data_IF_341473706975
#
_entry.id   IF_341473706975
#
_cell.length_a   1.000
_cell.length_b   1.000
_cell.length_c   1.000
_cell.angle_alpha   90.00
_cell.angle_beta   90.00
_cell.angle_gamma   90.00
#
_symmetry.space_group_name_H-M   'P 1'
#
loop_
_entity.id
_entity.type
_entity.pdbx_description
1 polymer ?
#
# COMPACT_ATOMS: atom_id res chain seq x y z
N UNK A 1 44.03 -93.88 -39.00
CA UNK A 1 45.25 -92.60 -38.90
C UNK A 1 44.94 -92.07 -39.51
N UNK A 2 45.15 -90.38 -39.16
CA UNK A 2 45.45 -89.47 -39.74
C UNK A 2 44.38 -88.47 -39.85
N UNK A 3 44.54 -86.49 -39.05
CA UNK A 3 44.28 -85.51 -39.50
C UNK A 3 43.43 -84.76 -40.10
N UNK A 4 42.47 -84.01 -40.55
CA UNK A 4 42.84 -82.76 -40.76
C UNK A 4 41.83 -81.51 -40.45
N UNK A 5 42.46 -80.48 -39.61
CA UNK A 5 42.00 -79.42 -39.13
C UNK A 5 41.85 -77.90 -40.40
N UNK A 6 41.05 -77.74 -40.24
CA UNK A 6 40.37 -76.43 -41.15
C UNK A 6 39.56 -75.26 -40.11
N UNK A 7 39.64 -74.18 -39.33
CA UNK A 7 40.58 -73.36 -40.25
C UNK A 7 39.36 -72.06 -39.71
N UNK A 8 38.89 -71.88 -38.96
CA UNK A 8 38.30 -70.54 -38.65
C UNK A 8 38.70 -69.62 -38.87
N UNK A 9 39.02 -68.46 -40.00
CA UNK A 9 39.14 -67.24 -40.09
C UNK A 9 38.61 -66.36 -39.29
N UNK A 10 38.65 -66.12 -37.99
CA UNK A 10 38.83 -64.80 -37.13
C UNK A 10 38.85 -63.34 -37.90
N UNK A 11 37.91 -63.11 -38.21
CA UNK A 11 37.95 -61.64 -38.54
C UNK A 11 38.44 -60.73 -37.70
N UNK A 12 39.39 -59.89 -37.20
CA UNK A 12 40.00 -59.14 -36.39
C UNK A 12 39.55 -58.05 -36.70
N UNK A 13 38.94 -57.73 -36.30
CA UNK A 13 38.41 -55.75 -36.49
C UNK A 13 39.63 -54.97 -36.31
N UNK A 14 40.59 -54.72 -36.40
CA UNK A 14 41.32 -53.74 -35.44
C UNK A 14 40.50 -52.21 -35.62
N UNK A 15 40.40 -51.79 -34.17
CA UNK A 15 39.88 -50.75 -33.81
C UNK A 15 40.66 -49.29 -34.90
N UNK A 16 40.14 -48.13 -34.91
CA UNK A 16 40.71 -47.27 -36.01
C UNK A 16 41.32 -46.50 -34.54
N UNK A 17 42.30 -45.84 -35.14
CA UNK A 17 43.32 -45.13 -33.99
C UNK A 17 42.31 -43.83 -33.40
N UNK A 18 41.10 -43.55 -34.48
CA UNK A 18 40.72 -41.96 -34.09
C UNK A 18 39.76 -42.47 -33.09
N UNK A 19 39.41 -43.76 -32.47
CA UNK A 19 38.59 -44.33 -31.29
C UNK A 19 39.13 -43.61 -29.93
N UNK A 20 40.55 -43.96 -29.62
CA UNK A 20 41.52 -42.86 -28.86
C UNK A 20 41.81 -41.67 -28.29
N UNK A 21 42.24 -41.08 -29.84
CA UNK A 21 42.05 -39.79 -29.60
C UNK A 21 40.75 -38.91 -28.88
N UNK A 22 39.15 -39.61 -29.51
CA UNK A 22 38.26 -39.17 -28.78
C UNK A 22 38.32 -39.45 -27.54
N UNK A 23 39.06 -40.39 -27.10
CA UNK A 23 38.72 -40.61 -25.34
C UNK A 23 39.93 -39.72 -24.55
N UNK A 24 40.43 -38.82 -25.11
CA UNK A 24 42.33 -38.35 -24.71
C UNK A 24 41.93 -37.09 -24.60
N UNK A 25 41.15 -36.19 -25.16
CA UNK A 25 40.47 -34.94 -25.39
C UNK A 25 39.48 -34.70 -24.09
N UNK A 26 38.66 -35.94 -23.65
CA UNK A 26 37.93 -35.51 -22.93
C UNK A 26 38.63 -35.82 -21.58
N UNK A 27 39.76 -36.03 -21.49
CA UNK A 27 41.06 -36.63 -20.25
C UNK A 27 41.58 -35.03 -19.56
N UNK A 28 41.65 -34.44 -20.38
CA UNK A 28 42.52 -33.03 -20.19
C UNK A 28 41.27 -31.72 -19.97
N UNK A 29 39.94 -32.03 -20.27
CA UNK A 29 39.35 -31.44 -19.98
C UNK A 29 38.34 -31.94 -18.79
N UNK A 30 38.33 -33.01 -18.06
CA UNK A 30 38.22 -33.43 -17.03
C UNK A 30 38.99 -32.81 -16.12
N UNK A 31 39.76 -32.43 -16.14
CA UNK A 31 41.13 -32.89 -15.40
C UNK A 31 40.97 -31.37 -15.14
N UNK A 32 40.70 -30.14 -16.23
CA UNK A 32 40.68 -29.00 -16.18
C UNK A 32 39.48 -28.21 -15.48
N UNK A 33 38.59 -28.97 -15.73
CA UNK A 33 37.12 -29.33 -14.85
C UNK A 33 37.19 -29.72 -13.43
N UNK A 34 37.96 -30.26 -13.14
CA UNK A 34 38.16 -30.86 -11.74
C UNK A 34 38.88 -30.06 -11.26
N UNK A 35 40.02 -29.30 -11.77
CA UNK A 35 40.68 -27.74 -10.91
C UNK A 35 39.98 -26.46 -10.53
N UNK A 36 38.95 -26.11 -11.62
CA UNK A 36 37.86 -25.36 -11.25
C UNK A 36 36.81 -25.57 -10.74
N UNK A 37 35.99 -26.79 -10.59
CA UNK A 37 35.09 -27.13 -9.75
C UNK A 37 35.28 -26.31 -8.74
N UNK A 38 35.92 -26.40 -7.63
CA UNK A 38 36.35 -25.90 -6.36
C UNK A 38 36.29 -24.47 -6.17
N UNK A 39 36.52 -23.44 -7.14
CA UNK A 39 36.22 -22.47 -7.80
C UNK A 39 34.79 -21.97 -7.70
N UNK A 40 33.86 -22.97 -8.68
CA UNK A 40 33.27 -23.10 -9.12
C UNK A 40 32.02 -23.04 -7.65
N UNK A 41 32.43 -24.05 -6.91
CA UNK A 41 31.69 -23.97 -5.91
C UNK A 41 31.80 -22.91 -4.50
N UNK A 42 33.30 -22.51 -4.83
CA UNK A 42 33.05 -21.34 -3.79
C UNK A 42 32.79 -20.32 -4.30
N UNK A 43 32.36 -19.61 -5.32
CA UNK A 43 31.34 -19.05 -5.66
C UNK A 43 30.15 -19.31 -5.72
N UNK A 44 29.81 -19.80 -6.18
CA UNK A 44 28.37 -21.07 -5.42
C UNK A 44 27.80 -20.58 -4.25
N UNK A 45 28.63 -21.01 -3.29
CA UNK A 45 28.29 -21.34 -2.08
C UNK A 45 27.93 -19.45 -1.54
N UNK A 46 28.70 -18.57 -1.80
CA UNK A 46 28.94 -17.21 -1.56
C UNK A 46 27.24 -16.44 -2.32
N UNK A 47 27.16 -16.75 -3.51
CA UNK A 47 25.92 -16.65 -4.10
C UNK A 47 25.07 -17.39 -3.30
N UNK A 48 24.59 -18.27 -2.68
CA UNK A 48 23.72 -18.42 -1.89
C UNK A 48 23.45 -17.89 -0.66
N UNK A 49 24.63 -17.68 0.12
CA UNK A 49 24.23 -17.07 1.55
C UNK A 49 24.02 -15.96 1.25
N UNK A 50 24.51 -14.78 0.47
CA UNK A 50 23.77 -13.84 0.22
C UNK A 50 22.40 -13.45 -0.60
N UNK A 51 22.25 -14.59 -1.46
CA UNK A 51 21.28 -14.97 -1.72
C UNK A 51 19.54 -14.84 -0.52
N UNK A 52 20.43 -15.49 0.46
CA UNK A 52 19.23 -16.45 1.56
C UNK A 52 19.38 -14.67 2.19
N UNK A 53 20.68 -13.82 2.78
CA UNK A 53 20.33 -12.96 3.74
C UNK A 53 19.85 -11.72 3.01
N UNK A 54 19.55 -11.48 1.99
CA UNK A 54 19.02 -10.85 0.92
C UNK A 54 17.09 -10.95 1.25
N UNK A 55 16.83 -12.05 0.85
CA UNK A 55 15.86 -12.51 1.14
C UNK A 55 14.93 -12.66 2.02
N UNK A 56 16.03 -12.86 3.68
CA UNK A 56 15.37 -12.46 4.91
C UNK A 56 15.37 -11.13 5.57
N UNK A 57 16.26 -10.08 4.82
CA UNK A 57 16.41 -8.64 4.69
C UNK A 57 14.31 -8.35 4.24
N UNK A 58 14.44 -8.68 3.30
CA UNK A 58 13.21 -7.91 2.30
C UNK A 58 11.59 -8.55 2.88
N UNK A 59 11.96 -10.21 3.51
CA UNK A 59 10.93 -10.08 4.22
C UNK A 59 10.23 -9.88 5.82
N UNK A 60 11.65 -9.39 6.28
CA UNK A 60 11.31 -8.79 7.88
C UNK A 60 11.16 -7.14 7.79
N UNK A 61 11.43 -6.73 6.55
CA UNK A 61 11.36 -5.07 5.89
C UNK A 61 9.53 -5.50 5.37
N UNK A 62 8.98 -6.27 4.83
CA UNK A 62 7.40 -6.14 4.09
C UNK A 62 7.33 -6.28 5.78
N UNK A 63 7.71 -7.11 6.75
CA UNK A 63 6.72 -7.45 8.11
C UNK A 63 6.51 -5.60 9.13
N UNK A 64 8.04 -5.46 9.00
CA UNK A 64 8.30 -3.91 9.41
C UNK A 64 7.34 -2.97 8.70
N UNK A 65 7.52 -3.00 7.52
CA UNK A 65 6.54 -1.74 6.61
C UNK A 65 4.94 -2.00 7.07
N UNK A 66 4.47 -3.33 6.63
CA UNK A 66 3.18 -3.75 7.10
C UNK A 66 2.60 -2.83 8.29
N UNK A 67 3.55 -3.17 9.25
CA UNK A 67 3.32 -2.72 11.13
C UNK A 67 3.11 -1.26 11.02
N UNK A 68 3.98 -0.31 10.42
CA UNK A 68 4.15 0.59 10.66
C UNK A 68 2.80 1.52 9.92
N UNK A 69 2.80 0.82 8.71
CA UNK A 69 1.19 1.23 8.10
C UNK A 69 -0.32 1.09 8.48
N UNK A 70 -0.45 -0.41 9.62
CA UNK A 70 -1.07 -0.54 10.28
C UNK A 70 -1.22 0.80 11.64
N UNK A 71 -0.27 0.87 12.21
CA UNK A 71 0.32 1.70 13.44
C UNK A 71 -0.28 2.72 12.64
N UNK A 72 -0.01 3.35 11.56
CA UNK A 72 0.04 4.54 10.46
C UNK A 72 -1.77 4.98 10.65
N UNK A 73 -2.16 3.95 10.04
CA UNK A 73 -3.81 3.63 9.77
C UNK A 73 -4.66 3.71 11.08
N UNK A 74 -4.29 3.22 12.28
CA UNK A 74 -5.31 3.25 13.03
C UNK A 74 -5.14 4.69 13.90
N UNK A 75 -3.55 5.01 13.83
CA UNK A 75 -3.94 6.16 14.08
C UNK A 75 -4.36 7.69 13.73
N UNK A 76 -3.95 7.43 12.13
CA UNK A 76 -4.75 8.49 11.14
C UNK A 76 -6.45 7.90 11.91
N UNK A 77 -7.19 7.22 12.08
CA UNK A 77 -8.63 7.06 12.34
C UNK A 77 -8.79 7.77 14.15
N UNK A 78 -7.57 8.53 14.32
CA UNK A 78 -7.76 8.41 16.01
C UNK A 78 -7.96 7.31 16.93
N UNK A 79 -7.65 6.39 16.81
CA UNK A 79 -7.97 5.12 17.20
C UNK A 79 -6.79 4.61 17.78
N UNK A 80 -5.54 5.43 17.94
CA UNK A 80 -4.17 5.07 18.41
C UNK A 80 -3.87 4.62 19.76
N UNK A 81 -4.85 3.50 20.05
CA UNK A 81 -5.26 2.80 21.32
C UNK A 81 -4.07 1.73 21.27
N UNK A 82 -4.02 0.41 21.26
CA UNK A 82 -3.14 -0.65 21.38
C UNK A 82 -1.91 -0.84 20.23
N UNK A 83 -1.45 0.31 20.19
CA UNK A 83 -0.35 0.14 18.81
C UNK A 83 0.44 -1.14 19.31
N UNK A 84 0.80 -2.06 20.44
CA UNK A 84 1.58 -2.67 20.24
C UNK A 84 1.12 -3.81 19.70
N UNK A 85 -0.08 -3.84 20.02
CA UNK A 85 -1.45 -5.15 19.63
C UNK A 85 -1.01 -4.64 18.19
N UNK A 86 -1.38 -3.66 17.30
CA UNK A 86 -2.13 -3.55 16.05
C UNK A 86 -0.63 -3.86 15.09
N UNK A 87 0.49 -3.73 15.88
CA UNK A 87 1.95 -3.76 15.37
C UNK A 87 1.85 -5.53 14.46
N UNK A 88 2.20 -6.05 16.07
CA UNK A 88 2.24 -7.49 15.97
C UNK A 88 1.32 -8.12 15.00
N UNK A 89 -0.12 -7.71 15.32
CA UNK A 89 -0.96 -8.31 13.97
C UNK A 89 -0.56 -8.36 13.12
N UNK A 90 -0.50 -7.21 12.50
CA UNK A 90 -0.03 -6.35 11.24
C UNK A 90 1.43 -7.40 10.32
N UNK A 91 2.69 -7.46 11.59
CA UNK A 91 3.69 -7.34 11.24
C UNK A 91 3.57 -9.17 11.14
N UNK A 92 2.64 -10.16 11.93
CA UNK A 92 2.81 -11.67 11.88
C UNK A 92 1.92 -11.95 10.64
N UNK A 93 0.79 -11.02 10.18
CA UNK A 93 -0.08 -11.50 9.03
C UNK A 93 0.68 -11.62 7.83
N UNK A 94 2.25 -10.36 7.81
CA UNK A 94 2.42 -10.09 6.41
C UNK A 94 3.81 -10.66 6.73
N UNK A 95 4.20 -11.73 7.83
CA UNK A 95 5.66 -12.29 8.13
C UNK A 95 5.48 -13.74 7.53
N UNK A 96 6.37 -13.44 6.51
CA UNK A 96 6.70 -14.42 5.33
C UNK A 96 7.51 -15.74 5.93
N UNK A 97 8.53 -14.35 7.07
CA UNK A 97 9.77 -14.95 7.95
C UNK A 97 9.86 -16.06 8.77
N UNK A 98 8.70 -16.09 9.41
CA UNK A 98 8.35 -16.87 10.21
C UNK A 98 7.79 -18.47 9.35
N UNK A 99 8.30 -18.35 8.11
CA UNK A 99 8.07 -19.50 7.34
C UNK A 99 9.56 -20.09 6.65
N UNK A 100 10.55 -19.07 6.99
CA UNK A 100 12.19 -19.56 6.89
C UNK A 100 12.43 -20.34 7.74
N UNK A 101 12.93 -21.32 7.76
CA UNK A 101 12.94 -22.47 8.68
C UNK A 101 14.81 -21.74 9.54
N UNK A 102 15.12 -20.60 8.92
CA UNK A 102 16.83 -19.94 9.03
C UNK A 102 16.53 -18.81 9.55
N UNK A 103 15.59 -18.13 10.16
CA UNK A 103 15.90 -16.96 10.40
C UNK A 103 15.14 -17.02 12.33
N UNK A 104 16.16 -16.42 12.87
CA UNK A 104 15.81 -16.13 14.42
C UNK A 104 15.38 -15.45 15.09
N UNK A 105 14.67 -15.27 15.99
CA UNK A 105 14.06 -14.23 17.07
C UNK A 105 14.02 -13.01 17.06
N UNK A 106 14.03 -11.93 16.68
CA UNK A 106 14.24 -10.41 16.55
C UNK A 106 12.80 -9.67 17.30
N UNK A 107 13.55 -8.65 18.05
CA UNK A 107 12.87 -7.43 18.38
C UNK A 107 12.71 -6.40 18.34
N UNK A 108 11.71 -5.21 17.95
CA UNK A 108 11.74 -3.77 17.20
C UNK A 108 11.07 -3.13 18.13
N UNK A 109 11.06 -1.96 18.21
CA UNK A 109 10.06 -0.75 18.97
C UNK A 109 9.22 0.00 18.07
N UNK A 110 8.12 0.29 17.98
CA UNK A 110 7.41 1.08 17.58
C UNK A 110 6.96 2.24 18.19
N UNK A 111 7.67 3.76 18.15
CA UNK A 111 7.62 4.91 18.16
C UNK A 111 6.33 5.58 17.63
N UNK A 112 5.48 6.77 17.97
CA UNK A 112 4.57 7.39 17.49
C UNK A 112 4.71 8.71 17.97
N UNK A 113 5.54 10.14 17.28
CA UNK A 113 5.52 11.15 17.71
C UNK A 113 4.59 12.33 16.65
N UNK A 114 3.93 12.43 16.86
CA UNK A 114 2.64 13.38 16.05
C UNK A 114 2.16 12.62 15.10
N UNK A 115 2.52 12.84 13.85
CA UNK A 115 2.18 12.27 12.09
C UNK A 115 2.80 11.50 11.71
N UNK A 116 3.90 10.57 12.80
CA UNK A 116 5.44 9.85 12.40
C UNK A 116 5.41 9.03 13.26
N UNK A 117 5.23 7.95 12.27
CA UNK A 117 5.50 6.42 13.09
C UNK A 117 6.69 5.57 12.62
N UNK A 118 7.58 5.54 13.22
CA UNK A 118 8.74 4.59 13.36
C UNK A 118 9.00 3.50 13.89
N UNK A 119 9.02 2.04 13.21
CA UNK A 119 9.52 0.94 13.71
C UNK A 119 11.55 0.94 13.46
N UNK A 120 12.06 0.76 14.89
CA UNK A 120 13.80 0.66 15.28
C UNK A 120 13.84 -0.43 16.05
N UNK A 121 14.66 -1.51 15.30
CA UNK A 121 14.72 -2.35 16.08
C UNK A 121 15.79 -2.44 17.56
N UNK A 122 15.49 -3.13 18.81
CA UNK A 122 16.19 -3.40 19.71
C UNK A 122 16.96 -4.97 19.39
N UNK A 123 16.49 -6.14 18.76
CA UNK A 123 17.51 -6.78 18.87
C UNK A 123 17.42 -7.75 17.28
N UNK A 124 18.79 -6.92 16.87
CA UNK A 124 18.80 -7.46 15.46
C UNK A 124 18.22 -8.99 15.25
N UNK A 125 17.99 -9.56 14.01
CA UNK A 125 17.32 -10.60 13.53
C UNK A 125 18.63 -11.55 13.46
N UNK A 126 18.39 -12.69 13.14
CA UNK A 126 19.75 -14.12 13.09
C UNK A 126 19.40 -14.21 12.16
N UNK A 127 20.17 -14.59 10.95
CA UNK A 127 20.30 -15.49 10.18
C UNK A 127 21.07 -16.12 9.90
N UNK A 128 20.69 -17.88 9.61
CA UNK A 128 21.48 -18.56 9.37
C UNK A 128 22.18 -18.99 8.25
N UNK A 129 23.17 -18.96 7.81
CA UNK A 129 24.27 -19.12 7.02
C UNK A 129 24.44 -20.62 6.47
N UNK A 130 24.32 -21.00 5.45
CA UNK A 130 24.58 -22.36 4.94
C UNK A 130 25.88 -22.77 4.63
N UNK A 131 26.68 -22.27 4.09
CA UNK A 131 27.89 -22.63 3.56
C UNK A 131 29.12 -21.76 4.48
N UNK A 132 29.19 -20.67 4.71
CA UNK A 132 29.62 -20.03 5.57
C UNK A 132 29.65 -20.33 7.35
N UNK A 133 28.70 -21.05 7.48
CA UNK A 133 28.54 -22.26 8.42
C UNK A 133 29.31 -23.21 9.09
N UNK A 134 29.71 -23.48 7.79
CA UNK A 134 30.87 -24.74 7.62
C UNK A 134 32.20 -24.39 7.42
N UNK A 135 32.27 -23.17 7.77
CA UNK A 135 33.45 -22.12 7.52
C UNK A 135 33.60 -21.82 9.35
N UNK A 136 32.46 -21.80 9.99
CA UNK A 136 32.44 -21.78 11.56
C UNK A 136 31.71 -19.38 11.24
N UNK A 137 31.28 -19.47 10.52
CA UNK A 137 30.47 -18.49 10.67
C UNK A 137 28.89 -18.57 10.14
N UNK A 138 28.18 -19.49 11.93
CA UNK A 138 27.22 -19.86 11.63
C UNK A 138 25.50 -18.70 10.98
N UNK A 139 25.81 -17.40 11.69
CA UNK A 139 25.13 -16.45 11.56
C UNK A 139 25.26 -15.00 11.51
N UNK A 140 24.64 -14.00 11.33
CA UNK A 140 24.69 -12.82 10.55
C UNK A 140 23.61 -12.13 11.39
N UNK A 141 24.16 -10.84 11.77
CA UNK A 141 22.86 -9.77 11.85
C UNK A 141 22.57 -9.56 10.81
N UNK A 142 21.31 -9.49 11.19
CA UNK A 142 20.10 -8.72 10.12
C UNK A 142 19.15 -7.54 10.81
N UNK A 143 19.48 -6.13 10.24
CA UNK A 143 18.69 -4.91 10.69
C UNK A 143 17.56 -4.28 10.26
N UNK A 144 16.99 -3.86 10.43
CA UNK A 144 15.75 -3.20 9.47
C UNK A 144 14.86 -2.44 9.90
N UNK A 145 14.92 -0.93 9.63
CA UNK A 145 13.89 0.22 9.89
C UNK A 145 12.79 0.72 9.09
N UNK A 146 12.00 0.50 9.42
CA UNK A 146 10.98 1.25 8.33
C UNK A 146 9.89 2.55 9.34
N UNK A 147 9.53 3.43 8.15
CA UNK A 147 8.80 4.48 8.69
C UNK A 147 7.10 4.79 7.85
N UNK A 148 6.53 5.16 8.37
CA UNK A 148 5.75 5.58 8.03
C UNK A 148 4.91 7.15 8.17
N UNK A 149 4.17 7.43 7.54
CA UNK A 149 3.57 8.99 7.69
C UNK A 149 1.95 9.07 7.60
N UNK A 150 1.15 10.09 8.24
CA UNK A 150 -0.48 10.44 7.91
C UNK A 150 -0.09 11.28 7.88
N UNK A 151 -0.54 12.01 6.51
CA UNK A 151 -1.43 13.74 6.32
C UNK A 151 -2.96 13.85 6.10
N UNK A 152 -3.52 14.85 5.76
CA UNK A 152 -4.22 14.87 4.97
C UNK A 152 -4.67 15.14 3.76
N UNK A 153 -5.45 14.03 3.42
CA UNK A 153 -5.38 13.85 1.64
C UNK A 153 -5.42 15.63 1.10
N UNK A 154 -4.73 15.46 -0.14
CA UNK A 154 -4.73 16.86 -0.79
C UNK A 154 -4.77 16.62 -2.35
N UNK A 155 -5.05 14.98 -2.69
CA UNK A 155 -5.94 14.63 -3.93
C UNK A 155 -6.90 13.38 -3.57
N UNK A 156 -8.31 13.63 -3.71
CA UNK A 156 -8.94 12.14 -3.85
C UNK A 156 -9.80 12.40 -4.72
N UNK A 157 -9.97 10.65 -5.30
CA UNK A 157 -11.47 10.27 -6.12
C UNK A 157 -12.57 10.18 -5.46
N UNK A 158 -13.15 11.21 -5.27
CA UNK A 158 -14.46 11.25 -4.27
C UNK A 158 -14.98 9.96 -5.34
N UNK A 159 -15.78 8.90 -4.49
CA UNK A 159 -17.32 7.58 -4.91
C UNK A 159 -18.34 8.55 -5.50
N UNK A 160 -18.54 9.95 -4.79
CA UNK A 160 -19.92 10.30 -5.53
C UNK A 160 -19.52 11.80 -6.04
N UNK A 161 -20.16 12.78 -6.71
CA UNK A 161 -19.67 14.17 -7.79
C UNK A 161 -20.18 15.10 -7.07
N UNK A 162 -20.50 14.91 -5.34
CA UNK A 162 -20.97 16.25 -4.76
C UNK A 162 -19.10 16.83 -3.77
N UNK A 163 -19.42 17.89 -3.39
CA UNK A 163 -18.61 18.87 -2.87
C UNK A 163 -19.91 19.24 -1.35
N UNK A 164 -19.09 19.78 -0.34
CA UNK A 164 -19.90 20.27 0.38
C UNK A 164 -18.73 21.81 0.80
N UNK A 165 -19.90 23.06 1.01
CA UNK A 165 -19.32 24.19 1.87
C UNK A 165 -18.77 23.75 2.96
N UNK A 166 -17.43 24.39 3.32
CA UNK A 166 -16.86 24.88 4.60
C UNK A 166 -17.72 24.82 5.88
N UNK A 167 -18.43 25.95 5.80
CA UNK A 167 -19.93 26.60 6.76
C UNK A 167 -20.55 25.05 6.69
N UNK A 168 -21.41 24.44 6.00
CA UNK A 168 -22.13 23.15 5.90
C UNK A 168 -21.49 22.31 6.89
N UNK A 169 -19.80 21.92 6.47
CA UNK A 169 -19.12 21.30 7.03
C UNK A 169 -18.97 21.51 8.85
N UNK A 170 -18.64 22.75 8.88
CA UNK A 170 -18.34 22.92 10.06
C UNK A 170 -19.80 22.67 11.10
N UNK A 171 -20.86 23.00 10.83
CA UNK A 171 -22.13 22.88 11.27
C UNK A 171 -22.78 21.09 11.75
N UNK A 172 -22.62 20.40 10.30
CA UNK A 172 -22.87 19.25 10.37
C UNK A 172 -21.80 18.33 11.01
N UNK A 173 -20.32 18.13 10.84
CA UNK A 173 -19.32 17.34 11.16
C UNK A 173 -18.87 17.58 12.74
N UNK A 174 -18.67 18.71 13.01
CA UNK A 174 -18.07 19.33 14.39
C UNK A 174 -19.13 18.83 15.57
N UNK A 175 -18.51 18.02 16.53
CA UNK A 175 -17.46 17.32 16.63
C UNK A 175 -17.53 16.14 15.71
N UNK A 176 -16.45 15.58 15.19
CA UNK A 176 -16.68 14.56 14.13
C UNK A 176 -16.70 13.02 15.46
N UNK A 177 -16.21 12.99 16.66
CA UNK A 177 -16.11 11.61 17.74
C UNK A 177 -17.95 11.74 18.20
N UNK A 178 -18.55 12.76 17.75
CA UNK A 178 -19.98 12.49 18.22
C UNK A 178 -21.11 11.54 17.04
N UNK A 179 -20.48 11.60 15.93
CA UNK A 179 -21.17 10.24 14.69
C UNK A 179 -22.13 10.87 14.91
N UNK A 180 -22.94 12.24 15.02
CA UNK A 180 -24.20 13.10 14.40
C UNK A 180 -24.20 12.19 13.23
N UNK A 181 -25.53 11.91 13.33
CA UNK A 181 -26.43 11.79 12.17
C UNK A 181 -26.39 13.23 11.01
N UNK A 182 -26.62 12.90 9.99
CA UNK A 182 -26.93 14.25 9.32
C UNK A 182 -27.07 13.62 8.18
N UNK A 183 -28.18 14.18 7.17
CA UNK A 183 -28.28 14.06 5.83
C UNK A 183 -27.98 14.97 4.82
N UNK A 184 -27.24 14.58 3.85
CA UNK A 184 -26.82 15.82 2.69
C UNK A 184 -27.79 15.31 1.49
N UNK A 185 -28.39 16.11 1.60
CA UNK A 185 -29.74 16.46 0.24
C UNK A 185 -28.56 17.15 -0.47
N UNK A 186 -28.93 17.44 -2.11
CA UNK A 186 -29.10 18.38 -2.96
C UNK A 186 -29.75 19.77 -2.71
N UNK A 187 -28.84 20.55 -2.43
CA UNK A 187 -30.05 22.06 -2.19
C UNK A 187 -30.01 21.83 -1.12
N UNK A 188 -29.89 21.43 -0.07
CA UNK A 188 -29.71 21.20 1.66
C UNK A 188 -28.70 22.44 2.03
N UNK A 189 -29.13 23.54 2.68
CA UNK A 189 -28.22 24.48 2.97
C UNK A 189 -28.08 24.83 4.74
N UNK A 190 -27.11 23.31 4.68
CA UNK A 190 -27.17 23.22 6.36
C UNK A 190 -25.84 24.64 6.81
N UNK A 191 -26.27 25.53 8.17
CA UNK A 191 -24.63 25.88 9.03
C UNK A 191 -24.73 27.07 8.82
N UNK A 192 -25.99 27.42 7.67
CA UNK A 192 -26.01 29.15 7.35
C UNK A 192 -24.31 29.89 6.49
N UNK A 193 -23.69 30.84 6.58
CA UNK A 193 -22.65 31.45 5.98
C UNK A 193 -21.74 31.84 7.35
N UNK A 194 -20.66 31.65 6.61
CA UNK A 194 -19.49 31.67 8.21
C UNK A 194 -18.55 32.21 7.07
N UNK A 195 -17.52 32.75 8.23
CA UNK A 195 -16.03 33.34 8.16
C UNK A 195 -15.33 32.07 7.82
N UNK A 196 -14.28 31.58 6.62
CA UNK A 196 -13.59 30.29 6.60
C UNK A 196 -12.13 30.37 6.78
N UNK A 197 -11.31 29.65 6.78
CA UNK A 197 -10.42 29.44 7.21
C UNK A 197 -9.21 30.74 6.37
N UNK A 198 -9.41 30.99 5.37
CA UNK A 198 -9.12 31.77 4.53
C UNK A 198 -9.63 33.36 4.30
N UNK A 199 -9.96 33.73 5.49
CA UNK A 199 -10.61 35.15 5.55
C UNK A 199 -11.99 35.63 5.25
N UNK A 200 -12.23 34.34 3.90
CA UNK A 200 -13.67 34.78 3.07
C UNK A 200 -14.91 34.33 3.59
N UNK A 201 -15.73 35.11 3.48
CA UNK A 201 -17.26 34.94 3.78
C UNK A 201 -17.21 33.85 2.91
N UNK A 202 -17.95 32.45 2.60
CA UNK A 202 -18.45 31.53 2.08
C UNK A 202 -20.15 31.45 2.66
N UNK A 203 -20.86 30.69 1.29
CA UNK A 203 -21.99 30.09 1.60
C UNK A 203 -22.14 28.71 1.94
N UNK A 204 -22.88 28.32 2.43
CA UNK A 204 -23.28 27.39 2.92
C UNK A 204 -24.00 26.47 1.76
N UNK A 205 -23.65 24.91 1.56
CA UNK A 205 -24.48 24.81 0.64
C UNK A 205 -23.83 23.06 0.21
N UNK A 206 -24.74 22.33 -0.55
CA UNK A 206 -24.05 21.27 -0.80
C UNK A 206 -23.86 21.52 -2.45
N UNK A 207 -22.83 20.38 -3.23
CA UNK A 207 -23.57 21.16 -4.96
C UNK A 207 -23.05 19.88 -5.36
N UNK A 208 -23.16 19.52 -6.52
CA UNK A 208 -23.01 18.10 -7.67
C UNK A 208 -21.49 18.97 -8.34
N UNK A 209 -20.61 18.39 -8.33
CA UNK A 209 -18.95 18.36 -9.37
C UNK A 209 -19.05 17.77 -10.13
N UNK A 210 -18.67 17.97 -11.79
CA UNK A 210 -18.74 17.29 -12.50
C UNK A 210 -18.15 15.85 -12.73
N UNK A 211 -18.91 15.32 -12.77
CA UNK A 211 -18.97 13.52 -12.62
C UNK A 211 -17.58 13.06 -13.91
N UNK A 212 -16.72 12.31 -13.60
CA UNK A 212 -15.81 11.62 -14.36
C UNK A 212 -16.54 10.66 -15.54
N UNK A 213 -17.83 10.68 -15.23
CA UNK A 213 -18.64 9.35 -16.47
C UNK A 213 -19.21 8.10 -15.33
N UNK A 214 -18.36 8.29 -14.35
CA UNK A 214 -18.51 6.91 -13.62
C UNK A 214 -18.98 7.27 -12.21
N UNK A 215 -20.13 8.69 -12.30
CA UNK A 215 -20.34 8.58 -11.10
C UNK A 215 -19.48 8.95 -9.94
N UNK A 216 -17.79 9.79 -9.93
CA UNK A 216 -16.96 9.65 -9.27
C UNK A 216 -16.60 11.23 -9.50
N UNK A 217 -16.04 12.09 -9.25
CA UNK A 217 -15.15 13.31 -8.81
C UNK A 217 -13.94 13.74 -8.65
N UNK A 218 -12.88 13.80 -9.30
CA UNK A 218 -11.12 13.46 -8.76
C UNK A 218 -10.57 15.26 -8.50
N UNK A 219 -10.56 15.55 -7.57
CA UNK A 219 -9.84 16.80 -7.41
C UNK A 219 -8.93 17.15 -6.84
N UNK A 220 -8.15 18.07 -5.99
CA UNK A 220 -6.74 18.96 -5.99
C UNK A 220 -6.89 19.53 -5.02
N UNK A 221 -6.38 19.98 -3.77
CA UNK A 221 -6.47 20.60 -2.82
C UNK A 221 -5.91 21.56 -3.75
N UNK A 222 -6.79 23.08 -3.31
CA UNK A 222 -6.28 24.34 -4.25
C UNK A 222 -6.58 24.29 -5.33
N UNK A 223 -7.13 23.42 -5.79
CA UNK A 223 -7.85 23.29 -7.33
C UNK A 223 -9.33 23.77 -7.65
N UNK A 224 -9.23 24.71 -8.52
CA UNK A 224 -10.29 25.26 -8.77
C UNK A 224 -11.58 24.23 -9.62
N UNK A 225 -12.90 24.16 -9.63
CA UNK A 225 -13.32 23.29 -10.41
C UNK A 225 -14.89 23.98 -10.47
N UNK A 226 -15.61 23.13 -11.68
CA UNK A 226 -16.78 24.01 -11.73
C UNK A 226 -18.00 23.18 -11.35
N UNK A 227 -19.36 23.80 -11.04
CA UNK A 227 -20.11 23.19 -10.31
C UNK A 227 -21.09 22.75 -11.54
N UNK A 228 -22.18 21.57 -11.45
CA UNK A 228 -23.01 21.29 -12.21
C UNK A 228 -24.08 22.81 -12.11
N UNK A 229 -24.86 22.94 -13.15
CA UNK A 229 -25.85 23.41 -12.84
C UNK A 229 -26.88 22.88 -12.09
N UNK A 230 -27.89 23.41 -11.33
CA UNK A 230 -28.38 22.54 -10.29
C UNK A 230 -29.19 21.38 -10.45
N UNK A 231 -28.82 19.96 -10.23
CA UNK A 231 -29.59 18.99 -10.51
C UNK A 231 -30.45 18.96 -9.33
N UNK A 232 -30.91 19.84 -8.53
CA UNK A 232 -31.84 19.77 -7.73
C UNK A 232 -33.37 19.29 -7.70
N UNK A 233 -33.78 18.91 -9.33
CA UNK A 233 -34.63 18.32 -10.01
C UNK A 233 -34.55 17.39 -11.04
N UNK A 234 -32.99 17.48 -11.95
CA UNK A 234 -32.33 17.21 -12.83
C UNK A 234 -31.87 15.55 -12.56
N UNK A 235 -32.05 14.69 -13.73
CA UNK A 235 -31.52 13.14 -13.74
C UNK A 235 -30.08 13.30 -13.02
N UNK A 236 -30.07 12.51 -12.29
CA UNK A 236 -28.57 12.19 -11.57
C UNK A 236 -27.29 12.14 -12.91
N UNK A 237 -26.21 12.62 -12.59
CA UNK A 237 -25.31 12.38 -13.84
C UNK A 237 -24.87 10.94 -14.27
N UNK A 238 -24.40 10.37 -15.13
CA UNK A 238 -24.41 9.35 -15.90
C UNK A 238 -23.40 8.62 -14.92
N UNK A 239 -24.39 7.42 -14.44
CA UNK A 239 -23.33 6.22 -13.95
C UNK A 239 -23.98 6.47 -12.09
N UNK A 240 -24.34 7.83 -11.69
CA UNK A 240 -25.37 7.66 -10.61
C UNK A 240 -26.33 6.94 -10.68
N UNK A 241 -26.89 5.71 -10.37
CA UNK A 241 -28.07 5.06 -10.02
C UNK A 241 -28.63 4.70 -8.67
N UNK A 242 -29.71 4.70 -8.32
CA UNK A 242 -29.89 4.38 -7.11
C UNK A 242 -29.14 3.28 -6.39
N UNK A 243 -28.91 2.24 -7.32
CA UNK A 243 -28.19 1.40 -6.98
C UNK A 243 -26.81 1.13 -6.67
N UNK A 244 -26.25 2.07 -7.30
CA UNK A 244 -24.62 2.90 -7.33
C UNK A 244 -24.90 3.59 -5.71
N UNK A 245 -25.69 3.94 -5.11
CA UNK A 245 -25.44 4.64 -4.25
C UNK A 245 -26.37 3.74 -2.95
N UNK A 246 -27.18 2.82 -3.09
CA UNK A 246 -27.58 1.82 -2.02
C UNK A 246 -26.07 0.82 -1.86
N UNK A 247 -25.19 0.90 -2.76
CA UNK A 247 -24.64 0.01 -2.72
C UNK A 247 -22.85 0.42 -1.57
N UNK A 248 -23.22 1.52 -1.35
CA UNK A 248 -22.23 2.70 -0.84
C UNK A 248 -22.61 2.68 0.90
N UNK A 249 -23.96 1.98 1.27
CA UNK A 249 -24.01 2.29 2.37
C UNK A 249 -23.45 0.92 3.24
N UNK A 250 -22.54 1.79 4.54
CA UNK A 250 -21.75 0.67 5.25
C UNK A 250 -20.57 1.02 4.43
N UNK A 251 -20.41 2.28 3.99
CA UNK A 251 -18.67 2.50 3.28
C UNK A 251 -18.44 4.19 3.55
N UNK A 252 -17.30 4.30 3.31
CA UNK A 252 -16.65 5.86 3.87
C UNK A 252 -16.12 6.24 2.67
N UNK A 253 -16.87 7.35 2.50
CA UNK A 253 -16.73 7.96 1.46
C UNK A 253 -16.18 9.02 1.31
N UNK A 254 -14.86 9.92 0.74
CA UNK A 254 -14.44 11.00 0.48
C UNK A 254 -15.25 11.91 0.16
N UNK A 255 -15.35 12.87 0.57
CA UNK A 255 -15.85 14.47 0.16
C UNK A 255 -15.06 15.46 0.08
N UNK A 256 -15.41 16.58 -1.27
CA UNK A 256 -14.40 17.30 -1.45
C UNK A 256 -15.17 18.70 -0.27
N UNK A 257 -14.14 19.39 0.45
CA UNK A 257 -14.63 20.67 0.89
C UNK A 257 -14.89 22.02 0.73
N UNK A 258 -15.32 22.77 0.05
CA UNK A 258 -14.47 24.12 -0.55
C UNK A 258 -14.92 25.21 0.49
N UNK A 259 -14.10 26.08 0.21
CA UNK A 259 -14.05 27.39 1.15
C UNK A 259 -14.06 28.88 0.56
N UNK A 260 -14.14 28.60 -1.19
CA UNK A 260 -14.91 29.34 -1.83
C UNK A 260 -15.31 29.51 -2.93
N UNK A 261 -16.57 30.32 -3.51
CA UNK A 261 -17.21 30.20 -4.09
C UNK A 261 -17.50 31.09 -4.75
N UNK A 262 -17.03 31.25 -6.48
CA UNK A 262 -17.72 32.52 -7.45
C UNK A 262 -17.86 32.06 -8.49
N UNK A 263 -19.20 32.78 -8.59
CA UNK A 263 -20.27 31.44 -9.63
C UNK A 263 -20.54 30.15 -9.26
N UNK A 264 -20.50 29.82 -10.49
CA UNK A 264 -20.29 28.40 -10.79
C UNK A 264 -18.77 27.82 -9.91
N UNK A 265 -18.12 28.31 -9.99
CA UNK A 265 -16.42 27.93 -9.47
C UNK A 265 -16.26 27.94 -8.23
N UNK A 266 -15.87 26.60 -7.74
CA UNK A 266 -15.46 26.63 -6.50
C UNK A 266 -14.15 25.85 -5.87
N UNK A 267 -13.17 26.44 -4.87
CA UNK A 267 -12.01 26.36 -4.63
C UNK A 267 -12.16 25.17 -3.53
N UNK A 268 -11.07 24.09 -4.09
CA UNK A 268 -11.40 22.99 -2.90
C UNK A 268 -10.00 22.93 -1.66
N UNK A 269 -10.68 23.21 -0.42
CA UNK A 269 -9.61 24.07 0.79
C UNK A 269 -9.42 22.19 1.19
N UNK A 270 -9.99 21.21 1.36
CA UNK A 270 -9.71 19.75 1.89
C UNK A 270 -10.61 18.81 1.58
N UNK A 271 -10.36 17.63 2.25
CA UNK A 271 -11.47 16.75 2.18
C UNK A 271 -11.82 16.24 3.38
N UNK A 272 -12.97 16.19 3.54
CA UNK A 272 -13.74 15.11 4.91
C UNK A 272 -14.20 14.06 4.51
N UNK A 273 -14.41 12.89 5.55
CA UNK A 273 -14.67 11.63 5.70
C UNK A 273 -15.89 11.44 6.18
N UNK A 274 -16.94 10.86 5.35
CA UNK A 274 -18.21 10.67 5.52
C UNK A 274 -18.72 9.26 5.29
N UNK A 275 -19.55 8.84 6.91
CA UNK A 275 -19.71 7.30 6.65
C UNK A 275 -21.26 7.47 6.15
N UNK A 276 -21.11 6.52 5.05
CA UNK A 276 -22.75 5.86 4.33
C UNK A 276 -23.30 5.32 5.70
N UNK A 277 -24.89 5.55 6.04
CA UNK A 277 -25.53 4.65 6.67
C UNK A 277 -26.99 4.73 6.07
N UNK A 278 -26.63 5.71 5.50
CA UNK A 278 -28.56 5.73 4.53
C UNK A 278 -28.28 5.89 2.95
N UNK A 279 -29.45 5.64 2.00
CA UNK A 279 -30.09 6.50 0.83
C UNK A 279 -31.28 6.95 0.91
N UNK A 280 -31.70 7.39 0.14
CA UNK A 280 -33.02 8.16 0.16
C UNK A 280 -33.33 8.34 -1.26
N UNK A 281 -33.47 7.11 -2.17
CA UNK A 281 -33.92 7.98 -4.01
C UNK A 281 -34.98 8.48 -4.06
N UNK A 282 -36.26 9.02 -3.08
CA UNK A 282 -37.07 9.40 -3.05
C UNK A 282 -37.11 11.43 -2.86
N UNK A 283 -38.38 11.72 -3.82
CA UNK A 283 -38.03 13.20 -3.37
C UNK A 283 -37.12 13.62 -4.02
N UNK A 284 -36.23 14.60 -2.97
CA UNK A 284 -35.03 15.32 -2.90
C UNK A 284 -33.75 14.45 -2.68
N UNK A 285 -33.73 13.20 -2.89
CA UNK A 285 -32.50 12.10 -3.02
C UNK A 285 -31.38 12.24 -1.98
N UNK A 286 -31.31 11.73 -1.14
CA UNK A 286 -30.42 12.47 0.23
C UNK A 286 -30.08 11.38 0.65
N UNK A 287 -28.50 11.65 0.90
CA UNK A 287 -27.17 10.54 1.67
C UNK A 287 -27.35 10.70 3.33
N UNK A 288 -27.72 10.14 3.96
CA UNK A 288 -27.82 10.04 5.51
C UNK A 288 -26.17 8.81 5.70
N UNK A 289 -26.00 9.50 7.01
CA UNK A 289 -24.63 9.20 7.58
C UNK A 289 -23.93 10.26 8.65
N UNK A 290 -22.93 9.76 8.63
CA UNK A 290 -21.87 10.55 9.65
C UNK A 290 -20.32 11.06 8.94
N UNK A 291 -20.02 12.53 9.90
CA UNK A 291 -18.81 12.47 9.18
C UNK A 291 -17.84 11.74 10.70
N UNK A 292 -16.63 11.52 9.68
CA UNK A 292 -15.61 10.19 10.63
C UNK A 292 -14.10 10.84 10.17
N UNK A 293 -13.39 9.89 10.36
CA UNK A 293 -12.07 9.74 10.37
C UNK A 293 -12.13 8.65 9.33
N UNK A 294 -11.33 9.17 8.22
CA UNK A 294 -10.64 8.07 7.09
C UNK A 294 -8.98 7.99 7.18
N UNK A 295 -8.60 6.74 7.23
CA UNK A 295 -7.48 7.15 6.76
C UNK A 295 -7.25 6.12 5.15
N UNK A 296 -6.80 6.28 4.37
CA UNK A 296 -6.66 5.62 2.74
C UNK A 296 -5.01 5.60 2.93
N UNK A 297 -4.54 4.36 2.51
CA UNK A 297 -2.91 4.22 1.73
C UNK A 297 -3.21 5.03 0.66
N UNK A 298 -2.03 5.49 0.68
CA UNK A 298 -1.78 6.20 -0.90
C UNK A 298 -0.31 5.68 -1.14
N UNK A 299 0.19 4.87 -2.62
CA UNK A 299 1.24 4.79 -2.88
C UNK A 299 1.95 5.60 -3.74
N UNK A 300 2.15 6.90 -3.47
CA UNK A 300 2.73 7.94 -4.27
C UNK A 300 3.62 7.56 -3.90
N UNK A 301 5.39 7.92 -4.31
CA UNK A 301 6.59 7.99 -4.35
C UNK A 301 6.92 9.80 -4.11
N UNK A 302 6.21 10.22 -4.15
CA UNK A 302 6.46 12.13 -3.31
C UNK A 302 5.35 11.74 -1.90
N UNK A 303 5.89 12.24 -0.84
CA UNK A 303 4.40 12.23 0.25
C UNK A 303 3.87 13.55 0.00
N UNK A 304 2.34 13.48 0.29
CA UNK A 304 1.22 14.54 -0.06
C UNK A 304 1.81 15.35 0.88
N UNK A 305 1.83 16.91 0.40
CA UNK A 305 1.91 18.18 1.17
C UNK A 305 1.38 17.97 2.53
N UNK A 306 1.89 17.86 3.52
CA UNK A 306 1.49 18.00 5.18
C UNK A 306 0.71 19.08 5.43
N UNK A 307 0.73 20.52 4.90
CA UNK A 307 0.36 21.40 5.45
C UNK A 307 -1.47 21.52 4.74
N UNK A 308 -1.85 20.69 3.93
CA UNK A 308 -3.05 20.22 3.78
C UNK A 308 -4.41 20.82 5.15
N UNK A 309 -5.13 21.39 5.00
CA UNK A 309 -6.52 21.18 6.35
C UNK A 309 -6.86 19.54 6.45
N UNK A 310 -6.51 19.56 7.99
CA UNK A 310 -7.29 18.10 8.34
C UNK A 310 -9.06 18.77 8.56
N UNK A 311 -10.12 17.91 7.63
CA UNK A 311 -10.58 17.54 7.88
C UNK A 311 -11.63 16.39 8.03
N UNK A 312 -10.51 15.12 8.33
CA UNK A 312 -10.73 14.07 8.92
C UNK A 312 -10.57 12.89 7.73
N UNK A 313 -10.46 13.13 6.43
CA UNK A 313 -9.36 12.14 5.62
C UNK A 313 -8.29 12.45 5.06
N UNK A 314 -7.67 11.25 5.55
CA UNK A 314 -6.25 11.66 5.59
C UNK A 314 -5.55 10.19 5.03
N UNK A 315 -4.14 10.92 3.98
CA UNK A 315 -3.50 9.29 3.73
C UNK A 315 -2.67 9.06 4.26
N UNK A 316 -2.17 7.69 4.14
CA UNK A 316 -1.51 7.02 5.02
C UNK A 316 0.07 6.61 3.45
N UNK A 317 1.24 6.89 4.29
CA UNK A 317 2.24 6.22 3.35
C UNK A 317 3.26 5.80 4.04
N UNK A 318 4.59 5.21 3.34
CA UNK A 318 5.48 4.98 3.80
C UNK A 318 6.50 6.14 3.60
N UNK A 319 7.66 5.82 4.42
CA UNK A 319 8.33 7.50 4.17
C UNK A 319 10.07 6.92 4.46
N UNK A 320 11.25 7.94 3.70
CA UNK A 320 12.05 7.12 3.99
C UNK A 320 13.07 8.17 5.07
N UNK A 321 13.66 8.02 5.82
CA UNK A 321 13.93 8.58 6.75
C UNK A 321 15.16 9.56 6.72
#
# INVERSE_FOLDING_TARGET
>A
MRRLIRGRRGRWSVPSPMARLRSEERGGVAVMLALLMPLLFGAAAIGIDSAAVWSARQQVLSGADAAVLAVATDCARNECGNIKKTAEDAFWANDLAAKLSNLGAGEGWIKVSGRNISVTQKMPWEVNHFFAGALGHDTGQLSVSSYAQWAPLTRARSELPIAIGYCSYRALALPLAAEKTVSLGVGETSGGNCSTPTGTSASAGIAFTESDGSCRTSTVWKGTYTRESPVLQGPLPDGCTDAYFASMVGRDVVIPVWDTQQGQNYRVYGYAAFRVTGWDGSGARKLTGHFTYLARQVDDTTPPDTTAPDLGARAVFLTKN
#
